data_IF_965137770667
#
_entry.id   IF_965137770667
#
_cell.length_a   1.000
_cell.length_b   1.000
_cell.length_c   1.000
_cell.angle_alpha   90.00
_cell.angle_beta   90.00
_cell.angle_gamma   90.00
#
_symmetry.space_group_name_H-M   'P 1'
#
loop_
_entity.id
_entity.type
_entity.pdbx_description
1 polymer ?
#
# COMPACT_ATOMS: atom_id res chain seq x y z
N UNK A 1 16.23 -23.16 -3.72
CA UNK A 1 15.60 -21.73 -4.49
C UNK A 1 14.49 -21.52 -3.27
N UNK A 2 14.87 -20.20 -3.10
CA UNK A 2 13.37 -19.30 -2.59
C UNK A 2 12.08 -19.19 -3.11
N UNK A 3 11.13 -19.68 -1.99
CA UNK A 3 9.79 -19.77 -3.18
C UNK A 3 9.20 -18.77 -2.75
N UNK A 4 9.29 -17.70 -1.74
CA UNK A 4 8.77 -16.48 -1.65
C UNK A 4 9.80 -15.46 -1.52
N UNK A 5 9.10 -14.55 -3.12
CA UNK A 5 10.46 -13.58 -3.01
C UNK A 5 9.78 -12.30 -2.84
N UNK A 6 8.98 -12.55 -1.43
CA UNK A 6 8.26 -11.25 -1.07
C UNK A 6 8.78 -10.36 0.27
N UNK A 7 8.78 -9.39 -0.10
CA UNK A 7 9.08 -8.52 1.08
C UNK A 7 7.64 -8.36 1.82
N UNK A 8 7.79 -8.18 3.40
CA UNK A 8 6.82 -8.62 4.60
C UNK A 8 7.36 -7.65 5.18
N UNK A 9 6.19 -6.90 5.87
CA UNK A 9 6.46 -6.33 7.48
C UNK A 9 4.89 -5.92 8.00
N UNK A 10 5.18 -5.25 8.85
CA UNK A 10 4.03 -5.22 9.85
C UNK A 10 4.00 -4.20 10.48
N UNK A 11 3.07 -3.00 10.92
CA UNK A 11 2.89 -2.05 11.66
C UNK A 11 1.69 -2.42 12.56
N UNK A 12 1.90 -1.43 13.66
CA UNK A 12 0.50 -0.97 14.95
C UNK A 12 -0.07 -0.02 14.49
N UNK A 13 -1.28 0.21 13.91
CA UNK A 13 -2.13 1.08 13.97
C UNK A 13 -3.05 1.90 15.13
N UNK A 14 -2.93 2.50 15.44
CA UNK A 14 -3.71 3.22 17.37
C UNK A 14 -5.41 3.68 16.72
N UNK A 15 -6.19 2.59 15.93
CA UNK A 15 -7.62 2.81 15.08
C UNK A 15 -8.05 1.48 15.04
N UNK A 16 -9.00 1.08 15.22
CA UNK A 16 -9.88 0.03 14.50
C UNK A 16 -9.78 -0.56 13.02
N UNK A 17 -9.67 -1.47 12.58
CA UNK A 17 -9.75 -1.59 11.22
C UNK A 17 -10.51 -1.60 10.33
N UNK A 18 -11.59 -1.16 10.71
CA UNK A 18 -13.09 -0.24 10.32
C UNK A 18 -12.33 1.14 9.81
N UNK A 19 -11.44 1.78 10.85
CA UNK A 19 -11.37 3.06 10.77
C UNK A 19 -10.06 3.28 9.77
N UNK A 20 -9.01 2.28 9.45
CA UNK A 20 -7.98 2.04 9.20
C UNK A 20 -8.52 1.62 7.51
N UNK A 21 -8.86 1.00 7.08
CA UNK A 21 -9.46 0.31 5.58
C UNK A 21 -9.73 1.24 4.96
N UNK A 22 -10.66 2.26 5.39
CA UNK A 22 -10.74 3.24 3.81
C UNK A 22 -9.41 4.11 3.91
N UNK A 23 -8.51 4.08 4.36
CA UNK A 23 -7.38 4.33 4.23
C UNK A 23 -6.35 3.83 2.72
N UNK A 24 -7.04 2.47 2.70
CA UNK A 24 -6.18 1.87 1.34
C UNK A 24 -7.69 1.14 0.26
N UNK A 25 -8.37 2.39 0.36
CA UNK A 25 -9.92 2.08 -0.70
C UNK A 25 -10.36 3.67 -1.33
N UNK A 26 -10.04 4.62 -0.10
CA UNK A 26 -10.21 6.10 -0.80
C UNK A 26 -9.40 6.67 -1.35
N UNK A 27 -9.34 7.52 -2.27
CA UNK A 27 -8.22 8.31 -2.77
C UNK A 27 -7.47 9.08 -2.14
N UNK A 28 -8.89 10.04 -1.46
CA UNK A 28 -8.28 11.20 -0.95
C UNK A 28 -7.87 10.63 0.70
N UNK A 29 -7.67 9.48 1.20
CA UNK A 29 -7.52 8.83 2.16
C UNK A 29 -5.76 8.32 1.55
N UNK A 30 -5.81 8.24 0.97
CA UNK A 30 -5.19 7.58 0.48
C UNK A 30 -3.62 8.42 0.41
N UNK A 31 -3.81 9.80 -0.22
CA UNK A 31 -3.18 10.73 -0.52
C UNK A 31 -2.71 11.23 0.47
N UNK A 32 -3.10 11.16 1.68
CA UNK A 32 -2.48 11.39 3.06
C UNK A 32 -1.33 10.63 3.62
N UNK A 33 -1.05 9.69 3.19
CA UNK A 33 -0.18 8.83 3.47
C UNK A 33 0.99 8.45 2.42
N UNK A 34 0.26 8.43 0.84
CA UNK A 34 1.05 8.12 -0.32
C UNK A 34 0.50 8.38 -1.12
N UNK A 35 2.13 9.50 -1.96
CA UNK A 35 1.38 9.75 -3.55
C UNK A 35 0.74 11.46 -3.48
N UNK A 36 0.83 11.58 -4.37
CA UNK A 36 0.30 13.31 -5.56
C UNK A 36 -0.74 13.05 -5.96
N UNK A 37 -1.00 11.69 -6.31
CA UNK A 37 -2.53 12.08 -7.00
C UNK A 37 -2.94 10.55 -7.10
N UNK A 38 -4.29 10.16 -6.99
CA UNK A 38 -4.73 8.80 -7.29
C UNK A 38 -6.14 8.91 -7.89
N UNK A 39 -6.66 7.38 -8.34
CA UNK A 39 -8.02 6.75 -9.06
C UNK A 39 -7.92 5.76 -8.56
N UNK A 40 -8.89 5.57 -7.39
CA UNK A 40 -8.88 4.11 -6.93
C UNK A 40 -10.46 3.51 -7.18
N UNK A 41 -10.89 2.35 -7.69
CA UNK A 41 -11.92 1.82 -7.92
C UNK A 41 -12.18 0.34 -7.01
N UNK A 42 -12.44 1.07 -5.58
CA UNK A 42 -11.98 -0.75 -4.70
C UNK A 42 -13.12 -1.48 -4.64
N UNK A 43 -13.00 -2.41 -6.14
CA UNK A 43 -13.83 -3.73 -6.21
C UNK A 43 -12.71 -4.50 -7.01
N UNK A 44 -13.08 -6.20 -7.03
CA UNK A 44 -12.58 -6.92 -8.05
C UNK A 44 -12.56 -6.28 -9.36
N UNK A 45 -11.33 -6.19 -9.64
CA UNK A 45 -11.22 -5.58 -11.03
C UNK A 45 -10.77 -4.31 -11.51
N UNK A 46 -11.42 -3.47 -10.30
CA UNK A 46 -10.95 -2.61 -10.30
C UNK A 46 -9.81 -1.70 -10.48
N UNK A 47 -9.62 -0.25 -10.80
CA UNK A 47 -8.44 0.24 -11.33
C UNK A 47 -7.64 0.29 -9.56
N UNK A 48 -6.52 0.30 -9.44
CA UNK A 48 -5.30 1.15 -8.81
C UNK A 48 -4.37 2.08 -9.76
N UNK A 49 -4.62 3.61 -9.56
CA UNK A 49 -3.50 4.35 -10.23
C UNK A 49 -2.96 5.18 -9.06
N UNK A 50 -1.94 5.50 -8.48
CA UNK A 50 -1.42 6.01 -7.79
C UNK A 50 -0.30 7.17 -8.43
N UNK A 51 0.34 7.89 -7.93
CA UNK A 51 1.63 8.76 -8.85
C UNK A 51 2.23 9.21 -7.39
N UNK A 52 3.63 8.07 -7.16
CA UNK A 52 4.10 8.44 -6.06
C UNK A 52 5.37 8.91 -6.65
N UNK A 53 5.96 10.04 -5.98
CA UNK A 53 7.09 10.65 -6.04
C UNK A 53 7.47 11.08 -8.12
N UNK A 54 6.03 10.93 -8.68
CA UNK A 54 6.42 10.95 -10.24
C UNK A 54 6.51 9.66 -11.11
N UNK A 55 6.19 8.34 -9.79
CA UNK A 55 6.11 7.43 -10.77
C UNK A 55 4.93 6.78 -10.88
N UNK A 56 4.39 6.66 -12.26
CA UNK A 56 3.11 6.36 -12.37
C UNK A 56 2.77 4.87 -11.93
N UNK A 57 2.16 4.20 -10.89
CA UNK A 57 1.71 3.39 -9.94
C UNK A 57 0.82 2.69 -10.38
N UNK A 58 0.63 1.49 -11.57
CA UNK A 58 -0.60 1.18 -11.95
C UNK A 58 -1.03 -0.67 -11.83
N UNK A 59 -2.06 -0.51 -11.60
CA UNK A 59 -2.54 -2.26 -11.04
C UNK A 59 -4.04 -1.84 -10.83
N UNK A 60 -4.51 -2.94 -10.33
CA UNK A 60 -6.00 -3.62 -10.37
C UNK A 60 -6.44 -3.92 -8.88
N UNK A 61 -7.46 -4.34 -8.20
CA UNK A 61 -8.25 -4.53 -7.12
C UNK A 61 -8.44 -5.93 -7.71
N UNK A 62 -7.70 -7.21 -6.75
CA UNK A 62 -7.74 -8.64 -7.05
C UNK A 62 -8.53 -8.90 -6.12
N UNK A 63 -8.14 -8.25 -4.29
CA UNK A 63 -9.55 -9.09 -3.58
C UNK A 63 -10.18 -7.63 -2.65
N UNK A 64 -10.64 -7.36 -2.23
CA UNK A 64 -12.01 -5.92 -1.33
C UNK A 64 -12.62 -6.86 -0.34
N UNK A 65 -12.30 -7.40 1.02
CA UNK A 65 -12.86 -7.94 1.68
C UNK A 65 -12.80 -6.54 3.08
N UNK A 66 -13.36 -5.35 3.43
CA UNK A 66 -13.77 -5.12 4.17
C UNK A 66 -13.97 -5.59 5.57
N UNK A 67 -13.56 -5.40 6.62
CA UNK A 67 -12.11 -3.68 7.04
C UNK A 67 -10.57 -5.09 7.17
N UNK A 68 -10.40 -6.17 6.53
CA UNK A 68 -10.02 -7.18 7.02
C UNK A 68 -9.04 -7.18 5.57
N UNK A 69 -9.11 -7.30 4.62
CA UNK A 69 -8.04 -7.66 3.83
C UNK A 69 -8.25 -6.80 2.14
N UNK A 70 -7.12 -6.48 1.85
CA UNK A 70 -7.22 -6.23 0.33
C UNK A 70 -6.25 -6.40 -0.29
N UNK A 71 -6.35 -6.92 -1.39
CA UNK A 71 -4.82 -7.58 -2.22
C UNK A 71 -5.11 -6.55 -3.89
N UNK A 72 -4.06 -6.02 -4.46
CA UNK A 72 -4.02 -5.17 -5.45
C UNK A 72 -2.62 -6.22 -6.40
N UNK A 73 -2.87 -5.61 -7.60
CA UNK A 73 -1.47 -5.84 -8.42
C UNK A 73 -1.24 -4.48 -8.53
N UNK A 74 0.61 -4.32 -8.61
CA UNK A 74 1.72 -3.07 -8.60
C UNK A 74 2.30 -3.28 -9.71
N UNK A 75 2.42 -2.25 -10.15
CA UNK A 75 3.72 -2.04 -11.27
C UNK A 75 3.91 -0.50 -11.70
N UNK A 76 4.63 0.00 -12.53
CA UNK A 76 5.03 1.20 -12.91
C UNK A 76 4.69 1.27 -13.93
N UNK A 77 3.77 2.30 -14.77
CA UNK A 77 3.54 2.39 -15.94
C UNK A 77 5.40 3.19 -17.07
N UNK A 78 5.55 2.52 -17.72
CA UNK A 78 6.91 2.65 -18.51
C UNK A 78 7.99 1.76 -18.29
N UNK A 79 7.71 0.94 -17.39
CA UNK A 79 9.09 -0.31 -16.18
C UNK A 79 9.20 -1.15 -16.99
N UNK A 80 9.89 -1.57 -17.66
CA UNK A 80 10.29 -3.27 -18.34
C UNK A 80 9.86 -3.78 -16.65
N UNK A 81 10.79 -3.46 -15.70
CA UNK A 81 11.39 -4.17 -14.79
C UNK A 81 10.28 -5.18 -13.68
N UNK A 82 8.86 -3.56 -13.50
CA UNK A 82 7.93 -3.51 -12.91
C UNK A 82 7.11 -3.33 -13.61
N UNK A 83 6.68 -3.97 -14.66
CA UNK A 83 5.66 -3.85 -15.64
C UNK A 83 4.29 -3.40 -15.35
N UNK A 84 3.27 -2.85 -15.07
CA UNK A 84 1.57 -2.78 -14.45
C UNK A 84 1.17 -4.03 -14.24
N UNK A 85 0.83 -4.99 -13.27
CA UNK A 85 0.09 -5.55 -12.51
C UNK A 85 1.13 -6.74 -12.55
N UNK A 86 2.19 -6.24 -12.77
CA UNK A 86 3.69 -7.62 -12.73
C UNK A 86 3.81 -8.10 -11.36
N UNK A 87 3.38 -7.83 -10.10
CA UNK A 87 3.55 -7.54 -8.82
C UNK A 87 2.22 -7.67 -7.99
N UNK A 88 2.29 -7.84 -7.15
CA UNK A 88 1.16 -8.67 -6.28
C UNK A 88 1.53 -7.53 -4.53
N UNK A 89 0.28 -6.80 -4.17
CA UNK A 89 0.19 -6.22 -2.53
C UNK A 89 -0.36 -6.13 -2.44
N UNK A 90 -0.45 -7.59 -1.35
CA UNK A 90 -1.34 -7.85 0.17
C UNK A 90 -1.40 -7.55 1.40
N UNK A 91 -2.55 -6.20 1.97
CA UNK A 91 -2.87 -5.81 3.34
C UNK A 91 -3.66 -6.76 3.94
N UNK A 92 -3.47 -7.09 5.19
CA UNK A 92 -4.26 -7.51 6.00
C UNK A 92 -4.42 -6.94 7.11
N UNK A 93 -5.63 -6.92 7.81
CA UNK A 93 -5.66 -6.32 9.09
C UNK A 93 -6.63 -6.63 9.94
N UNK A 94 -5.70 -7.15 11.07
CA UNK A 94 -6.55 -7.39 12.50
C UNK A 94 -6.48 -7.04 13.44
N UNK A 95 -7.36 -7.03 14.20
CA UNK A 95 -7.53 -6.50 15.49
C UNK A 95 -6.73 -6.55 16.91
N UNK A 96 -5.58 -5.41 17.35
CA UNK A 96 -4.68 -5.90 18.28
C UNK A 96 -5.43 -4.76 19.08
N UNK A 97 -6.30 -5.33 20.16
CA UNK A 97 -7.05 -4.38 21.20
C UNK A 97 -7.39 -3.59 20.56
N UNK A 98 -7.44 -2.32 21.21
CA UNK A 98 -8.05 -1.05 20.25
C UNK A 98 -7.88 -0.88 18.92
N UNK A 99 -6.19 -1.15 18.73
CA UNK A 99 -5.79 -0.98 17.55
C UNK A 99 -5.79 -1.72 16.31
N UNK A 100 -4.96 -1.71 15.26
CA UNK A 100 -4.81 -2.54 14.20
C UNK A 100 -3.28 -3.34 14.15
N UNK A 101 -3.67 -4.61 13.89
CA UNK A 101 -2.10 -4.76 13.22
C UNK A 101 -2.40 -4.92 12.07
N UNK A 102 -1.60 -4.23 11.22
CA UNK A 102 -1.24 -4.17 9.78
C UNK A 102 -0.23 -5.53 9.59
N UNK A 103 -0.67 -6.09 8.24
CA UNK A 103 0.85 -6.94 7.80
C UNK A 103 0.48 -6.68 6.13
N UNK A 104 1.62 -6.19 5.36
CA UNK A 104 2.20 -6.00 4.07
C UNK A 104 2.92 -7.25 3.87
N UNK A 105 2.11 -7.90 2.55
CA UNK A 105 3.38 -8.60 1.74
C UNK A 105 3.29 -8.06 0.30
N UNK A 106 4.74 -7.88 0.09
CA UNK A 106 4.50 -7.36 -1.33
C UNK A 106 4.89 -8.51 -2.37
N UNK A 107 4.72 -9.34 -3.40
CA UNK A 107 5.00 -10.79 -3.76
C UNK A 107 5.39 -9.96 -5.36
N UNK A 108 6.11 -11.06 -5.68
CA UNK A 108 6.78 -11.10 -7.58
C UNK A 108 7.89 -9.97 -7.77
N UNK A 109 8.10 -9.42 -6.73
CA UNK A 109 9.37 -8.46 -6.90
C UNK A 109 10.64 -8.98 -7.38
N UNK A 110 11.27 -8.30 -8.46
CA UNK A 110 12.64 -8.97 -8.64
C UNK A 110 13.68 -8.71 -7.72
N UNK A 111 14.43 -9.54 -7.29
CA UNK A 111 15.33 -9.51 -6.06
C UNK A 111 15.98 -8.59 -5.76
N UNK A 112 16.56 -7.61 -6.79
CA UNK A 112 17.09 -6.23 -6.62
C UNK A 112 15.87 -4.70 -6.65
N UNK A 113 14.62 -5.31 -6.53
CA UNK A 113 13.81 -4.11 -6.14
C UNK A 113 13.47 -4.06 -4.44
N UNK A 114 13.92 -5.66 -4.24
CA UNK A 114 13.27 -5.85 -2.50
C UNK A 114 13.87 -4.94 -1.49
N UNK A 115 14.93 -4.55 -1.48
CA UNK A 115 15.33 -3.44 -0.60
C UNK A 115 15.02 -1.98 -1.11
N UNK A 116 14.72 -1.38 -1.72
CA UNK A 116 14.25 -0.23 -2.34
C UNK A 116 12.68 -0.22 -2.13
N UNK A 117 12.21 -1.09 -2.21
CA UNK A 117 10.69 -1.16 -1.94
C UNK A 117 10.64 -1.96 -0.37
N UNK A 118 11.46 -2.12 0.32
CA UNK A 118 11.46 -1.83 2.21
C UNK A 118 11.65 -0.92 2.29
N UNK A 119 12.58 0.05 1.59
CA UNK A 119 12.58 1.77 2.35
C UNK A 119 11.01 2.48 1.91
N UNK A 120 10.78 2.13 0.58
CA UNK A 120 9.63 2.71 0.64
C UNK A 120 8.35 2.80 1.65
N UNK A 121 8.09 1.31 1.72
CA UNK A 121 6.64 0.79 2.28
C UNK A 121 7.23 1.36 3.87
N UNK A 122 8.19 0.88 4.32
CA UNK A 122 8.87 1.63 5.64
C UNK A 122 8.34 3.04 6.19
N UNK A 123 8.74 3.76 5.02
CA UNK A 123 8.24 5.36 4.67
C UNK A 123 7.22 5.61 5.21
N UNK A 124 6.05 5.20 3.72
CA UNK A 124 5.00 5.03 3.54
C UNK A 124 4.14 4.72 4.78
N UNK A 125 4.49 3.60 5.44
CA UNK A 125 3.42 2.64 6.45
C UNK A 125 3.75 3.51 7.54
N UNK A 126 5.18 3.90 7.58
CA UNK A 126 5.42 5.20 9.32
C UNK A 126 4.05 6.39 8.99
N UNK A 127 4.18 6.92 7.40
CA UNK A 127 2.71 7.73 7.32
C UNK A 127 1.31 7.26 7.80
N UNK A 128 1.14 6.03 7.34
CA UNK A 128 -0.15 5.85 7.29
C UNK A 128 -0.32 5.41 8.91
N UNK A 129 0.40 4.93 9.68
CA UNK A 129 0.80 5.11 11.13
C UNK A 129 -0.06 6.75 11.46
N UNK A 130 0.70 7.01 11.55
CA UNK A 130 0.40 8.52 11.73
C UNK A 130 -1.30 9.11 11.46
N UNK A 131 -1.19 8.90 10.59
CA UNK A 131 -2.81 9.45 9.53
C UNK A 131 -3.42 8.92 10.80
N UNK A 132 -3.72 7.59 9.94
CA UNK A 132 -5.11 6.88 10.70
C UNK A 132 -4.45 6.48 12.30
N UNK A 133 -3.88 6.67 12.85
CA UNK A 133 -4.24 7.24 14.19
C UNK A 133 -4.76 8.21 14.64
N UNK A 134 -4.81 9.00 13.83
CA UNK A 134 -5.90 10.88 14.09
C UNK A 134 -4.93 11.62 14.12
N UNK A 135 -3.24 11.62 13.37
CA UNK A 135 -2.59 12.46 13.41
C UNK A 135 -2.22 13.05 11.74
N UNK A 136 -1.58 14.22 11.78
CA UNK A 136 -1.01 14.39 10.39
C UNK A 136 0.33 14.24 10.37
N UNK A 137 0.71 13.87 9.20
CA UNK A 137 1.96 13.24 8.70
C UNK A 137 2.63 14.58 8.09
N UNK A 138 1.96 15.42 8.06
CA UNK A 138 2.51 16.32 7.24
C UNK A 138 3.54 16.30 5.70
N UNK A 139 3.65 17.56 5.12
CA UNK A 139 3.96 17.22 3.67
C UNK A 139 5.21 16.18 3.96
N UNK A 140 4.61 15.04 2.38
CA UNK A 140 6.18 13.93 2.09
C UNK A 140 7.31 15.11 1.79
N UNK A 141 8.32 14.38 3.01
CA UNK A 141 10.01 15.32 1.98
C UNK A 141 9.95 14.49 0.92
N UNK A 142 9.76 12.99 0.42
CA UNK A 142 9.92 12.52 -0.54
C UNK A 142 9.21 13.28 -1.93
N UNK A 143 8.02 13.84 -1.41
CA UNK A 143 6.71 13.93 -2.36
C UNK A 143 7.54 15.49 -3.38
N UNK A 144 7.01 15.81 -4.22
CA UNK A 144 7.23 16.57 -5.00
C UNK A 144 6.51 18.09 -5.09
#
# INVERSE_FOLDING_TARGET
MTLDDAYTTAVRIDAPPADVFPYLTDAQLMLRWMGEWADLQPKVGGRLAIDVNGVPIRGEYLVVEPPHRVVFSWGAAGSDLLAPGSTTVEIALRPDGRGTLLELFHRGLPPEELPRHGIGWGHFLERLVVAASGGEPGPDPWGR
#
